data_IF_477225358562
#
_entry.id   IF_477225358562
#
_cell.length_a   1.000
_cell.length_b   1.000
_cell.length_c   1.000
_cell.angle_alpha   90.00
_cell.angle_beta   90.00
_cell.angle_gamma   90.00
#
_symmetry.space_group_name_H-M   'P 1'
#
loop_
_entity.id
_entity.type
_entity.pdbx_description
1 polymer ?
#
# COMPACT_ATOMS: atom_id res chain seq x y z
N UNK A 1 -26.45 31.38 -48.19
CA UNK A 1 -26.11 30.23 -46.85
C UNK A 1 -25.54 29.27 -46.34
N UNK A 2 -24.26 29.79 -46.19
CA UNK A 2 -23.03 28.68 -46.35
C UNK A 2 -22.43 28.42 -44.49
N UNK A 3 -22.48 27.04 -43.81
CA UNK A 3 -22.27 26.92 -42.99
C UNK A 3 -21.45 26.57 -42.76
N UNK A 4 -20.26 27.56 -41.91
CA UNK A 4 -19.19 27.47 -41.93
C UNK A 4 -18.91 26.77 -40.41
N UNK A 5 -18.18 25.58 -40.76
CA UNK A 5 -17.62 24.61 -39.71
C UNK A 5 -16.61 25.08 -38.75
N UNK A 6 -16.73 25.18 -37.51
CA UNK A 6 -15.88 25.34 -36.61
C UNK A 6 -15.06 24.01 -36.16
N UNK A 7 -13.57 24.30 -36.26
CA UNK A 7 -12.88 23.21 -36.45
C UNK A 7 -13.12 22.90 -34.92
N UNK A 8 -13.45 21.26 -34.71
CA UNK A 8 -12.82 20.76 -33.41
C UNK A 8 -11.42 20.37 -32.74
N UNK A 9 -11.18 21.67 -31.89
CA UNK A 9 -10.21 21.33 -31.54
C UNK A 9 -9.91 20.37 -30.46
N UNK A 10 -9.24 18.84 -31.31
CA UNK A 10 -8.74 17.89 -30.55
C UNK A 10 -8.74 17.99 -28.91
N UNK A 11 -9.33 17.41 -27.74
CA UNK A 11 -8.61 17.09 -26.76
C UNK A 11 -7.58 16.78 -26.34
N UNK A 12 -6.85 16.07 -27.39
CA UNK A 12 -5.32 16.06 -27.29
C UNK A 12 -4.24 17.04 -27.03
N UNK A 13 -4.67 17.72 -27.96
CA UNK A 13 -3.67 19.21 -28.30
C UNK A 13 -4.26 20.28 -26.43
N UNK A 14 -5.12 20.16 -26.11
CA UNK A 14 -5.35 20.66 -24.60
C UNK A 14 -4.31 20.50 -23.44
N UNK A 15 -4.29 18.79 -23.62
CA UNK A 15 -3.70 18.01 -22.47
C UNK A 15 -2.19 17.75 -22.93
N UNK A 16 -1.69 18.35 -24.17
CA UNK A 16 -0.36 18.40 -24.60
C UNK A 16 0.20 19.73 -24.09
N UNK A 17 -0.69 20.56 -24.06
CA UNK A 17 -0.22 21.91 -23.83
C UNK A 17 -0.13 22.63 -22.45
N UNK A 18 -1.23 21.88 -21.65
CA UNK A 18 -1.34 21.73 -20.45
C UNK A 18 0.02 20.68 -19.79
N UNK A 19 0.13 19.78 -20.10
CA UNK A 19 1.73 19.04 -19.91
C UNK A 19 2.59 19.92 -20.54
N UNK A 20 2.71 21.10 -21.47
CA UNK A 20 4.00 21.54 -21.66
C UNK A 20 3.86 22.60 -20.54
N UNK A 21 2.90 23.49 -20.17
CA UNK A 21 2.68 24.30 -19.38
C UNK A 21 2.76 23.97 -17.87
N UNK A 22 2.86 22.47 -17.31
CA UNK A 22 3.31 21.79 -16.53
C UNK A 22 4.34 21.63 -15.89
N UNK A 23 5.41 21.33 -17.15
CA UNK A 23 6.74 20.83 -17.96
C UNK A 23 7.57 22.06 -17.55
N UNK A 24 6.96 23.10 -17.64
CA UNK A 24 8.41 24.33 -17.83
C UNK A 24 8.82 24.39 -16.73
N UNK A 25 11.03 23.67 -17.34
CA UNK A 25 11.62 23.43 -16.37
C UNK A 25 11.82 24.28 -15.04
N UNK A 26 11.15 24.45 -13.95
CA UNK A 26 11.20 24.48 -12.67
C UNK A 26 13.00 23.81 -11.85
N UNK A 27 14.02 25.05 -12.62
CA UNK A 27 15.68 24.08 -12.31
C UNK A 27 14.71 23.85 -10.95
N UNK A 28 14.40 24.44 -10.12
CA UNK A 28 14.55 23.75 -8.28
C UNK A 28 14.11 22.77 -8.20
N UNK A 29 12.81 21.90 -9.20
CA UNK A 29 12.15 20.73 -8.74
C UNK A 29 13.20 19.43 -8.52
N UNK A 30 14.05 19.45 -9.41
CA UNK A 30 15.14 18.57 -9.07
C UNK A 30 15.87 18.40 -8.07
N UNK A 31 16.52 19.45 -7.48
CA UNK A 31 17.16 19.48 -6.12
C UNK A 31 16.15 19.46 -5.16
N UNK A 32 15.45 19.89 -5.35
CA UNK A 32 14.54 20.34 -3.87
C UNK A 32 13.75 18.33 -3.68
N UNK A 33 13.04 18.20 -4.57
CA UNK A 33 13.01 16.14 -4.41
C UNK A 33 14.02 15.62 -4.15
N UNK A 34 14.83 15.74 -5.17
CA UNK A 34 16.06 14.88 -4.32
C UNK A 34 17.05 15.10 -3.14
N UNK A 35 16.54 16.34 -2.50
CA UNK A 35 17.16 16.82 -1.76
C UNK A 35 16.51 16.18 -0.21
N UNK A 36 14.53 16.42 -0.16
CA UNK A 36 14.31 15.45 0.52
C UNK A 36 14.17 14.27 0.63
N UNK A 37 14.00 13.42 -0.74
CA UNK A 37 14.25 11.77 -0.07
C UNK A 37 15.57 11.44 -0.17
N UNK A 38 16.15 12.09 -0.06
CA UNK A 38 17.96 11.46 0.05
C UNK A 38 18.04 12.39 1.91
N UNK A 39 17.63 13.78 2.20
CA UNK A 39 17.59 13.82 3.79
C UNK A 39 16.67 12.69 4.52
N UNK A 40 15.41 12.38 4.41
CA UNK A 40 14.74 11.27 4.71
C UNK A 40 16.09 9.88 4.92
N UNK A 41 16.16 9.81 3.71
CA UNK A 41 16.96 8.31 3.66
C UNK A 41 18.15 8.66 4.96
N UNK A 42 19.28 9.60 4.55
CA UNK A 42 20.58 9.82 5.65
C UNK A 42 19.35 9.64 7.05
N UNK A 43 18.39 10.79 7.22
CA UNK A 43 17.83 10.46 8.47
C UNK A 43 17.33 8.98 9.59
N UNK A 44 16.51 8.39 8.19
CA UNK A 44 16.41 6.90 8.69
C UNK A 44 17.54 5.88 8.84
N UNK A 45 18.56 6.12 8.44
CA UNK A 45 19.58 5.53 8.04
C UNK A 45 20.63 5.82 9.39
N UNK A 46 20.40 7.09 10.06
CA UNK A 46 21.35 7.47 11.56
C UNK A 46 20.16 6.82 12.37
N UNK A 47 19.15 6.94 12.63
CA UNK A 47 18.28 6.91 13.57
C UNK A 47 17.55 5.07 13.74
N UNK A 48 17.98 4.34 12.82
CA UNK A 48 17.35 3.09 12.69
C UNK A 48 17.97 2.09 13.89
N UNK A 49 18.94 2.62 14.01
CA UNK A 49 19.52 1.75 15.47
C UNK A 49 18.98 2.37 16.79
N UNK A 50 18.10 3.38 16.74
CA UNK A 50 17.53 4.00 18.40
C UNK A 50 16.39 3.07 18.68
N UNK A 51 15.40 2.49 17.73
CA UNK A 51 14.48 1.25 17.88
C UNK A 51 14.45 0.31 18.36
N UNK A 52 13.77 -0.15 19.56
CA UNK A 52 14.09 -1.58 20.12
C UNK A 52 13.04 -2.27 19.73
N UNK A 53 13.10 -3.37 19.78
CA UNK A 53 12.33 -4.81 19.14
C UNK A 53 11.03 -4.89 19.98
N UNK A 54 10.29 -4.45 18.72
CA UNK A 54 8.78 -4.40 18.84
C UNK A 54 8.43 -6.29 19.05
N UNK A 55 7.12 -6.42 19.34
CA UNK A 55 6.31 -7.40 20.17
C UNK A 55 5.96 -8.63 18.97
N UNK A 56 5.45 -8.10 17.73
CA UNK A 56 5.54 -8.53 16.45
C UNK A 56 6.74 -9.24 15.39
N UNK A 57 7.89 -8.65 16.14
CA UNK A 57 8.92 -8.82 15.17
C UNK A 57 9.21 -10.03 15.15
N UNK A 58 9.64 -10.54 16.39
CA UNK A 58 9.89 -12.38 16.55
C UNK A 58 9.20 -13.57 15.94
N UNK A 59 7.89 -13.27 16.12
CA UNK A 59 6.57 -13.77 15.44
C UNK A 59 6.83 -14.03 14.03
N UNK A 60 6.91 -12.73 13.53
CA UNK A 60 7.38 -12.26 11.95
C UNK A 60 8.90 -12.71 11.31
N UNK A 61 9.38 -13.28 12.01
CA UNK A 61 11.10 -13.39 12.10
C UNK A 61 11.18 -15.05 11.77
N UNK A 62 10.23 -15.95 12.61
CA UNK A 62 9.91 -17.05 12.61
C UNK A 62 9.16 -17.37 11.71
N UNK A 63 8.47 -16.69 11.30
CA UNK A 63 7.67 -16.94 9.80
C UNK A 63 8.59 -16.91 8.53
N UNK A 64 9.50 -16.13 8.57
CA UNK A 64 10.52 -15.68 7.56
C UNK A 64 11.35 -17.34 7.52
N UNK A 65 11.94 -17.51 8.50
CA UNK A 65 12.69 -18.77 9.31
C UNK A 65 12.05 -19.96 8.93
N UNK A 66 10.84 -20.23 9.53
CA UNK A 66 10.29 -21.63 8.90
C UNK A 66 9.84 -21.40 7.76
N UNK A 67 9.60 -20.89 6.71
CA UNK A 67 9.28 -20.62 5.46
C UNK A 67 10.91 -20.77 4.66
N UNK A 68 12.04 -20.32 4.77
CA UNK A 68 13.06 -20.05 4.11
C UNK A 68 13.72 -21.66 4.30
N UNK A 69 13.49 -22.25 5.48
CA UNK A 69 13.88 -23.90 6.15
C UNK A 69 12.88 -24.71 4.50
N UNK A 70 12.05 -24.44 4.71
CA UNK A 70 11.07 -25.11 4.04
C UNK A 70 11.75 -25.42 2.53
N UNK A 71 12.15 -23.83 1.89
CA UNK A 71 12.82 -23.60 0.89
C UNK A 71 14.38 -24.26 0.57
N UNK A 72 14.86 -23.87 1.76
CA UNK A 72 16.07 -24.85 1.80
C UNK A 72 16.05 -26.49 1.84
N UNK A 73 15.40 -27.02 2.21
CA UNK A 73 14.60 -28.16 1.96
C UNK A 73 14.55 -28.81 0.49
N UNK A 74 13.79 -28.03 0.07
CA UNK A 74 13.16 -28.22 -1.04
C UNK A 74 14.50 -28.20 -2.33
N UNK A 75 15.11 -27.16 -2.64
CA UNK A 75 16.24 -26.43 -3.39
C UNK A 75 17.75 -26.56 -2.86
N UNK A 76 17.71 -26.89 -1.56
CA UNK A 76 19.00 -26.36 -1.43
C UNK A 76 19.73 -26.87 -0.15
N UNK A 77 19.47 -28.33 0.33
CA UNK A 77 19.63 -28.90 1.57
C UNK A 77 20.93 -28.86 1.50
N UNK A 78 21.65 -28.68 1.12
CA UNK A 78 23.39 -28.67 1.83
C UNK A 78 23.41 -27.07 2.47
N UNK A 79 22.49 -26.16 1.85
CA UNK A 79 23.07 -24.50 2.86
C UNK A 79 22.66 -25.26 4.35
N UNK A 80 21.80 -26.34 4.29
CA UNK A 80 21.13 -26.39 6.04
C UNK A 80 22.24 -27.59 6.48
N UNK A 81 23.28 -28.11 6.27
CA UNK A 81 24.37 -28.97 6.74
C UNK A 81 25.34 -28.42 7.31
N UNK A 82 25.28 -27.01 6.24
CA UNK A 82 26.19 -26.14 7.33
C UNK A 82 26.52 -25.72 8.60
N UNK A 83 27.25 -25.88 9.79
CA UNK A 83 27.27 -25.94 11.00
C UNK A 83 26.64 -24.75 11.55
N UNK A 84 27.20 -23.12 10.96
CA UNK A 84 26.26 -22.04 11.71
C UNK A 84 24.67 -22.35 11.43
N UNK A 85 24.41 -22.78 9.87
CA UNK A 85 22.97 -22.69 9.61
C UNK A 85 22.01 -23.91 10.23
N UNK A 86 22.32 -24.84 10.35
CA UNK A 86 21.89 -26.23 11.54
C UNK A 86 21.77 -25.55 12.63
N UNK A 87 22.96 -24.53 13.30
CA UNK A 87 21.96 -24.14 14.81
C UNK A 87 21.17 -23.07 14.61
N UNK A 88 21.27 -22.23 13.13
CA UNK A 88 20.01 -21.02 13.35
C UNK A 88 18.62 -21.51 13.10
N UNK A 89 18.76 -22.80 12.36
CA UNK A 89 17.47 -23.77 11.79
C UNK A 89 17.13 -24.69 13.38
N UNK A 90 18.00 -24.75 14.18
CA UNK A 90 17.50 -25.43 14.61
C UNK A 90 15.98 -25.29 15.80
N UNK A 91 16.18 -23.95 16.62
CA UNK A 91 14.99 -23.50 17.16
C UNK A 91 13.19 -23.87 16.29
N UNK A 92 13.39 -23.64 15.00
CA UNK A 92 12.64 -23.66 13.72
C UNK A 92 12.04 -25.55 13.38
N UNK A 93 11.57 -26.37 14.18
CA UNK A 93 11.76 -27.97 14.44
C UNK A 93 9.95 -27.70 13.41
N UNK A 94 9.24 -27.02 13.89
CA UNK A 94 7.74 -27.42 13.43
C UNK A 94 8.17 -27.41 11.75
N UNK A 95 7.58 -27.85 10.79
CA UNK A 95 7.22 -28.13 9.01
C UNK A 95 6.27 -26.63 9.06
N UNK A 96 6.45 -26.46 7.70
CA UNK A 96 5.70 -25.33 7.53
C UNK A 96 4.05 -25.76 7.30
N UNK A 97 3.59 -26.38 6.94
CA UNK A 97 2.54 -27.51 6.95
C UNK A 97 1.63 -27.37 8.19
N UNK A 98 2.02 -27.48 9.23
CA UNK A 98 1.95 -27.63 10.75
C UNK A 98 2.09 -26.54 11.55
N UNK A 99 3.18 -25.39 10.74
CA UNK A 99 2.85 -24.12 11.97
C UNK A 99 2.34 -23.58 12.33
N UNK A 100 2.02 -22.45 13.47
CA UNK A 100 0.55 -22.18 13.79
C UNK A 100 0.28 -20.76 12.53
N UNK A 101 1.24 -19.82 11.85
CA UNK A 101 1.76 -18.99 11.09
C UNK A 101 1.56 -19.17 9.73
N UNK A 102 1.71 -20.58 9.55
CA UNK A 102 1.62 -20.86 7.91
C UNK A 102 0.70 -20.02 7.23
N UNK A 103 -0.51 -19.87 7.10
CA UNK A 103 -1.38 -18.99 6.59
C UNK A 103 -1.17 -17.63 6.33
N UNK A 104 0.26 -16.84 6.61
CA UNK A 104 0.88 -15.33 6.82
C UNK A 104 1.29 -16.07 5.46
N UNK A 105 1.84 -14.52 4.52
CA UNK A 105 2.54 -14.56 3.94
C UNK A 105 4.27 -14.35 3.62
N UNK A 106 5.11 -14.13 3.07
CA UNK A 106 6.57 -13.84 3.62
C UNK A 106 6.95 -13.46 2.62
N UNK A 107 6.49 -12.53 1.62
CA UNK A 107 7.19 -11.41 0.66
C UNK A 107 8.31 -10.54 0.96
N UNK A 108 7.58 -9.99 2.59
CA UNK A 108 8.62 -9.22 2.76
C UNK A 108 9.76 -10.46 3.85
N UNK A 109 8.83 -10.93 4.51
CA UNK A 109 9.65 -12.07 5.41
C UNK A 109 11.12 -12.84 5.21
N UNK A 110 10.56 -13.70 4.24
CA UNK A 110 11.35 -14.41 3.43
C UNK A 110 12.82 -13.66 2.61
N UNK A 111 12.91 -12.75 1.76
CA UNK A 111 13.99 -12.44 1.33
C UNK A 111 14.35 -11.25 2.31
N UNK A 112 13.96 -10.51 3.44
CA UNK A 112 14.92 -10.07 4.66
C UNK A 112 15.68 -11.47 5.77
N UNK A 113 15.05 -12.33 5.78
CA UNK A 113 15.56 -14.11 6.36
C UNK A 113 16.62 -14.09 5.30
N UNK A 114 16.72 -14.36 4.61
CA UNK A 114 17.45 -14.67 3.06
C UNK A 114 19.26 -13.58 3.34
N UNK A 115 18.78 -12.40 3.64
CA UNK A 115 19.62 -11.52 3.63
C UNK A 115 20.75 -12.18 4.79
N UNK A 116 19.51 -11.67 6.43
CA UNK A 116 19.90 -11.95 7.27
C UNK A 116 21.14 -13.61 7.63
N UNK A 117 20.84 -14.65 6.56
CA UNK A 117 21.39 -15.87 6.79
C UNK A 117 23.06 -15.39 5.42
N UNK A 118 22.63 -15.44 4.62
CA UNK A 118 23.74 -14.94 3.58
C UNK A 118 25.00 -13.61 4.28
N UNK A 119 24.27 -12.87 5.09
CA UNK A 119 25.20 -11.74 5.77
C UNK A 119 26.20 -12.74 7.19
N UNK A 120 25.53 -13.81 7.63
CA UNK A 120 25.95 -15.03 8.78
C UNK A 120 25.45 -13.85 9.91
N UNK A 121 24.63 -13.73 10.22
CA UNK A 121 24.14 -12.64 11.44
C UNK A 121 23.36 -13.57 12.44
N UNK A 122 24.45 -13.93 13.77
CA UNK A 122 24.10 -15.08 14.76
C UNK A 122 23.97 -14.07 16.28
N UNK A 123 23.86 -12.70 15.80
CA UNK A 123 23.30 -12.20 17.22
C UNK A 123 21.97 -11.28 17.15
N UNK A 124 20.96 -11.47 17.73
CA UNK A 124 19.74 -11.14 17.59
C UNK A 124 19.67 -9.61 17.91
N UNK A 125 20.91 -8.68 18.31
CA UNK A 125 20.42 -6.86 17.74
C UNK A 125 20.84 -6.99 16.48
N UNK A 126 21.89 -7.51 15.74
CA UNK A 126 22.07 -7.45 14.09
C UNK A 126 20.95 -7.59 13.13
N UNK A 127 20.34 -8.74 13.87
CA UNK A 127 19.04 -9.16 13.14
C UNK A 127 17.88 -8.34 12.77
N UNK A 128 17.39 -7.78 14.33
CA UNK A 128 16.71 -6.69 14.19
C UNK A 128 17.00 -5.77 13.54
N UNK A 129 18.08 -5.31 13.90
CA UNK A 129 18.69 -3.59 12.92
C UNK A 129 18.83 -3.93 11.93
N UNK A 130 19.12 -5.42 10.86
CA UNK A 130 18.69 -5.29 9.41
C UNK A 130 17.28 -5.58 9.19
N UNK A 131 16.27 -5.65 10.21
CA UNK A 131 15.18 -6.21 9.84
C UNK A 131 14.65 -4.85 9.40
N UNK A 132 15.04 -4.00 10.59
CA UNK A 132 14.73 -2.50 11.08
C UNK A 132 14.88 -1.70 9.55
N UNK A 133 15.89 -1.42 9.32
CA UNK A 133 16.76 -1.12 8.02
C UNK A 133 15.63 -1.59 6.85
N UNK A 134 15.58 -3.09 6.97
CA UNK A 134 14.84 -3.47 5.41
C UNK A 134 12.76 -2.66 5.15
N UNK A 135 12.37 -2.84 6.88
CA UNK A 135 11.27 -1.99 6.79
C UNK A 135 11.09 -0.70 6.61
N UNK A 136 12.44 0.18 6.72
CA UNK A 136 12.34 1.29 6.79
C UNK A 136 12.40 1.49 5.06
N UNK A 137 13.45 0.84 4.68
CA UNK A 137 13.37 0.80 2.85
C UNK A 137 12.22 0.94 2.12
N UNK A 138 11.57 0.15 2.38
CA UNK A 138 10.43 -0.44 2.10
C UNK A 138 8.98 0.74 1.81
N UNK A 139 9.16 1.54 3.22
CA UNK A 139 8.55 2.24 3.76
C UNK A 139 8.97 3.58 3.16
N UNK A 140 10.05 3.75 2.69
CA UNK A 140 10.86 5.11 2.08
C UNK A 140 10.02 5.28 0.99
N UNK A 141 10.59 3.67 -0.15
CA UNK A 141 9.52 3.37 -1.19
C UNK A 141 8.20 4.06 -1.68
N UNK A 142 7.25 3.32 -0.18
CA UNK A 142 6.22 3.67 0.03
C UNK A 142 5.86 5.24 -0.36
N UNK A 143 6.72 5.87 0.65
CA UNK A 143 6.38 7.87 0.95
C UNK A 143 7.05 8.36 -0.61
N UNK A 144 7.70 7.61 -1.37
CA UNK A 144 8.46 7.59 -2.96
C UNK A 144 6.93 7.58 -4.14
N UNK A 145 6.13 6.28 -3.72
CA UNK A 145 5.11 6.40 -4.63
C UNK A 145 3.60 7.26 -4.32
N UNK A 146 3.79 7.46 -2.83
CA UNK A 146 2.73 9.06 -2.40
C UNK A 146 2.75 10.33 -3.04
N UNK A 147 4.46 10.57 -3.34
CA UNK A 147 4.81 11.54 -3.83
C UNK A 147 4.26 11.52 -5.37
N UNK A 148 4.64 10.02 -6.03
CA UNK A 148 4.45 10.25 -7.46
C UNK A 148 2.36 10.28 -7.74
N UNK A 149 2.06 9.97 -6.84
CA UNK A 149 0.31 9.76 -7.26
C UNK A 149 -0.31 11.08 -6.67
N UNK A 150 0.57 12.05 -5.91
CA UNK A 150 0.12 13.36 -5.97
C UNK A 150 0.46 14.11 -6.87
N UNK A 151 1.82 14.20 -7.52
CA UNK A 151 2.32 14.55 -8.63
C UNK A 151 2.07 14.31 -9.73
N UNK A 152 1.15 13.04 -10.23
CA UNK A 152 0.43 12.61 -11.30
C UNK A 152 -1.11 13.61 -11.06
N UNK A 153 -1.69 13.03 -9.95
CA UNK A 153 -2.95 14.06 -9.77
C UNK A 153 -3.34 15.03 -9.72
N UNK A 154 -2.01 16.08 -9.36
CA UNK A 154 -2.03 17.47 -9.20
C UNK A 154 -1.88 18.20 -10.11
N UNK A 155 -0.80 17.36 -11.06
CA UNK A 155 0.16 17.96 -12.10
C UNK A 155 1.11 18.60 -11.49
N UNK A 156 1.75 19.03 -10.65
CA UNK A 156 2.39 19.61 -9.92
C UNK A 156 3.71 18.60 -9.06
N UNK A 157 5.30 18.93 -8.88
CA UNK A 157 5.46 18.19 -8.09
C UNK A 157 5.69 19.05 -6.74
N UNK A 158 4.88 19.98 -6.64
CA UNK A 158 5.07 21.18 -5.11
C UNK A 158 3.59 19.91 -3.93
N UNK A 159 2.43 19.73 -4.92
CA UNK A 159 1.72 19.21 -4.24
C UNK A 159 1.61 17.55 -4.27
N UNK A 160 2.60 17.06 -4.88
CA UNK A 160 3.22 15.62 -4.74
C UNK A 160 4.32 15.45 -3.24
N UNK A 161 5.25 16.51 -3.59
CA UNK A 161 6.14 16.38 -2.45
C UNK A 161 5.73 16.97 -1.14
N UNK A 162 4.21 17.82 -1.05
CA UNK A 162 3.47 17.94 0.27
C UNK A 162 2.77 16.52 0.56
N UNK A 163 1.75 15.56 -0.38
CA UNK A 163 1.56 15.00 0.26
C UNK A 163 2.13 13.51 0.94
N UNK A 164 4.39 13.41 0.70
CA UNK A 164 5.10 13.12 0.99
C UNK A 164 5.43 13.46 2.44
N UNK A 165 5.63 14.76 2.68
CA UNK A 165 5.23 15.48 3.71
C UNK A 165 4.52 15.42 5.16
N UNK A 166 3.28 14.73 4.27
CA UNK A 166 1.92 14.85 5.43
C UNK A 166 2.09 13.38 5.85
N UNK A 167 2.59 12.45 4.91
CA UNK A 167 2.99 11.19 5.53
C UNK A 167 4.27 10.99 6.19
N UNK A 168 5.33 11.81 6.11
CA UNK A 168 6.06 11.71 7.02
C UNK A 168 5.91 12.63 8.26
N UNK A 169 5.33 13.76 8.34
CA UNK A 169 4.90 14.40 9.67
C UNK A 169 3.53 13.71 10.39
N UNK A 170 3.17 12.58 10.17
CA UNK A 170 2.40 11.45 10.70
C UNK A 170 3.47 10.40 11.96
N UNK A 171 3.08 11.20 13.28
CA UNK A 171 4.22 10.71 14.04
C UNK A 171 4.23 9.25 14.14
N UNK A 172 3.08 8.73 14.34
CA UNK A 172 2.82 7.27 14.35
C UNK A 172 3.76 6.47 13.67
N UNK A 173 3.19 6.76 11.67
CA UNK A 173 3.44 6.14 10.75
C UNK A 173 5.23 6.24 10.58
N UNK A 174 5.64 7.59 10.93
CA UNK A 174 7.31 7.63 10.99
C UNK A 174 8.05 6.92 12.04
N UNK A 175 7.34 6.43 13.21
CA UNK A 175 7.95 5.69 14.47
C UNK A 175 7.64 4.21 14.19
N UNK A 176 6.39 4.08 13.36
CA UNK A 176 6.33 2.35 13.32
C UNK A 176 7.50 1.94 12.09
N UNK A 177 7.67 2.89 10.66
CA UNK A 177 8.57 2.40 9.45
C UNK A 177 10.03 2.04 10.21
N UNK A 178 9.84 2.09 11.40
CA UNK A 178 11.43 1.40 11.78
C UNK A 178 10.99 -0.19 12.16
N UNK A 179 9.99 -0.39 12.98
CA UNK A 179 9.94 -1.69 13.47
C UNK A 179 8.49 -2.74 12.92
N UNK A 180 7.37 -2.03 12.44
CA UNK A 180 6.41 -2.73 11.83
C UNK A 180 6.40 -3.17 10.83
N UNK A 181 6.84 -4.15 10.37
CA UNK A 181 7.23 -5.19 9.60
C UNK A 181 5.98 -5.65 8.88
N UNK A 182 5.30 -6.15 9.62
CA UNK A 182 3.54 -6.29 8.97
C UNK A 182 2.70 -5.15 8.20
N UNK A 183 2.36 -3.71 9.27
CA UNK A 183 1.65 -3.25 8.68
C UNK A 183 1.66 -1.88 7.89
N UNK A 184 2.89 -1.46 8.27
CA UNK A 184 3.64 -0.28 7.89
C UNK A 184 4.50 -0.50 6.10
N UNK A 185 4.58 -2.07 5.98
CA UNK A 185 5.15 -2.56 4.94
C UNK A 185 3.85 -2.67 3.88
N UNK A 186 2.73 -3.11 4.68
CA UNK A 186 1.52 -3.29 3.75
C UNK A 186 1.22 -2.11 3.48
N UNK A 187 1.03 -1.08 4.52
CA UNK A 187 0.78 0.42 3.61
C UNK A 187 1.61 0.99 2.37
N UNK A 188 2.75 0.80 2.76
CA UNK A 188 3.75 1.08 1.70
C UNK A 188 3.61 0.37 0.18
N UNK A 189 3.45 -1.34 0.60
CA UNK A 189 3.21 -1.51 -0.73
C UNK A 189 1.59 -1.63 -1.55
N UNK A 190 0.76 -1.28 -0.77
CA UNK A 190 -0.76 -0.91 -1.23
C UNK A 190 -0.62 0.81 -1.67
N UNK A 191 0.92 1.51 -0.68
CA UNK A 191 1.05 2.80 -1.75
C UNK A 191 1.50 2.62 -2.96
N UNK A 192 2.63 1.24 -3.55
CA UNK A 192 3.22 1.30 -4.95
C UNK A 192 2.14 0.51 -5.44
N UNK A 193 1.45 -0.46 -4.93
CA UNK A 193 0.14 -0.84 -5.52
C UNK A 193 -0.94 -0.37 -6.43
N UNK A 194 -1.15 1.16 -5.53
CA UNK A 194 -1.76 2.31 -6.37
C UNK A 194 -1.05 2.95 -6.93
N UNK A 195 0.14 3.26 -6.75
CA UNK A 195 0.71 3.64 -7.53
C UNK A 195 0.72 3.46 -8.93
N UNK A 196 1.23 1.97 -9.09
CA UNK A 196 1.02 1.15 -10.32
C UNK A 196 -0.20 1.18 -10.86
N UNK A 197 -1.32 0.86 -10.47
CA UNK A 197 -2.39 0.87 -10.70
C UNK A 197 -3.28 1.87 -11.65
N UNK A 198 -2.70 3.41 -10.88
CA UNK A 198 -3.12 4.18 -11.53
C UNK A 198 -1.97 4.95 -12.55
N UNK A 199 -1.40 4.38 -13.24
CA UNK A 199 -0.30 4.19 -14.43
C UNK A 199 -1.22 3.45 -15.23
N UNK A 200 -1.51 2.29 -14.81
CA UNK A 200 -2.02 0.98 -15.63
C UNK A 200 -3.47 1.49 -16.19
N UNK A 201 -4.12 1.77 -15.17
CA UNK A 201 -5.79 2.27 -15.84
C UNK A 201 -5.57 3.75 -16.35
N UNK A 202 -4.62 4.31 -16.05
CA UNK A 202 -3.89 5.52 -17.46
C UNK A 202 -4.11 4.88 -18.79
N UNK A 203 -3.16 4.23 -18.71
CA UNK A 203 -3.13 3.42 -20.47
C UNK A 203 -2.36 1.96 -20.26
N UNK A 204 -3.73 1.31 -20.51
CA UNK A 204 -3.66 -0.33 -20.17
C UNK A 204 -2.67 -0.96 -21.07
N UNK A 205 -1.18 -1.14 -20.66
CA UNK A 205 -0.04 -1.56 -21.40
C UNK A 205 0.55 -3.09 -20.70
N UNK A 206 1.10 -3.81 -21.71
CA UNK A 206 1.14 -5.37 -21.20
C UNK A 206 2.39 -5.00 -19.87
N UNK A 207 3.35 -3.89 -20.13
CA UNK A 207 4.36 -3.76 -19.36
C UNK A 207 4.24 -3.34 -17.77
N UNK A 208 2.88 -2.26 -18.03
CA UNK A 208 1.62 -1.68 -16.83
C UNK A 208 0.78 -2.48 -16.14
N UNK A 209 0.62 -3.77 -16.45
CA UNK A 209 -0.07 -4.66 -16.54
C UNK A 209 0.51 -5.84 -15.46
N UNK A 210 2.08 -5.81 -15.96
CA UNK A 210 2.92 -6.82 -15.53
C UNK A 210 3.68 -6.32 -14.23
N UNK A 211 3.82 -4.93 -14.43
CA UNK A 211 4.30 -4.09 -13.14
C UNK A 211 3.39 -3.72 -11.99
N UNK A 212 1.89 -3.57 -11.89
CA UNK A 212 0.68 -3.64 -11.34
C UNK A 212 0.42 -4.89 -10.99
N UNK A 213 0.78 -6.36 -11.54
CA UNK A 213 0.10 -7.15 -11.07
C UNK A 213 1.39 -7.77 -9.68
N UNK A 214 2.40 -7.51 -10.09
CA UNK A 214 3.83 -8.16 -9.57
C UNK A 214 3.74 -7.07 -8.11
N UNK A 215 2.83 -5.63 -7.99
CA UNK A 215 2.96 -5.15 -6.81
C UNK A 215 1.71 -5.32 -6.40
N UNK A 216 0.76 -5.48 -6.67
CA UNK A 216 -0.44 -6.50 -6.36
C UNK A 216 -0.05 -7.75 -5.55
N UNK A 217 0.22 -8.53 -6.53
CA UNK A 217 1.20 -9.87 -5.51
C UNK A 217 2.09 -9.80 -4.31
N UNK A 218 2.79 -8.74 -4.29
CA UNK A 218 3.65 -8.37 -2.89
C UNK A 218 3.09 -7.83 -1.91
N UNK A 219 1.59 -7.04 -2.15
CA UNK A 219 0.91 -6.56 -1.09
C UNK A 219 0.04 -7.79 -0.77
N UNK A 220 -1.05 -8.26 -1.48
CA UNK A 220 -1.45 -9.68 -1.34
C UNK A 220 -0.98 -10.26 -0.68
N UNK A 221 0.60 -10.89 -0.79
CA UNK A 221 1.51 -11.93 0.28
C UNK A 221 1.46 -11.35 1.65
N UNK A 222 2.33 -10.30 1.43
CA UNK A 222 2.27 -9.31 3.27
C UNK A 222 1.13 -9.77 3.61
N UNK A 223 -0.11 -8.75 2.95
CA UNK A 223 -1.22 -9.41 3.75
C UNK A 223 -2.63 -9.64 2.71
N UNK A 224 -3.19 -10.84 2.89
CA UNK A 224 -4.30 -10.89 2.13
C UNK A 224 -4.88 -9.87 1.83
N UNK A 225 -5.67 -9.09 2.78
CA UNK A 225 -6.74 -8.08 2.84
C UNK A 225 -6.16 -6.89 1.18
N UNK A 226 -4.95 -7.42 0.95
CA UNK A 226 -5.05 -6.53 -0.56
C UNK A 226 -5.52 -6.95 -1.66
N UNK A 227 -6.31 -8.24 -1.76
CA UNK A 227 -6.88 -8.69 -2.26
C UNK A 227 -7.83 -7.66 -3.06
N UNK A 228 -8.34 -6.32 -2.33
CA UNK A 228 -9.08 -5.43 -2.53
C UNK A 228 -8.57 -4.65 -3.72
N UNK A 229 -7.51 -4.71 -3.98
CA UNK A 229 -6.74 -3.83 -5.18
C UNK A 229 -6.79 -4.68 -6.16
N UNK A 230 -6.35 -6.02 -6.65
CA UNK A 230 -6.89 -6.35 -8.12
C UNK A 230 -8.52 -6.26 -8.43
N UNK A 231 -9.17 -6.19 -7.54
CA UNK A 231 -10.77 -6.52 -7.31
C UNK A 231 -10.97 -4.61 -7.81
N UNK A 232 -10.40 -3.79 -6.58
CA UNK A 232 -10.44 -2.51 -7.72
C UNK A 232 -10.44 -1.76 -9.32
N UNK A 233 -9.21 -2.96 -9.47
CA UNK A 233 -8.07 -2.74 -10.80
C UNK A 233 -9.55 -2.69 -11.85
N UNK A 234 -9.84 -4.16 -11.67
CA UNK A 234 -10.59 -4.53 -12.28
C UNK A 234 -12.13 -3.68 -12.86
N UNK A 235 -12.84 -3.44 -11.24
CA UNK A 235 -13.80 -2.38 -11.73
C UNK A 235 -13.88 -1.36 -12.55
N UNK A 236 -12.44 -1.09 -11.71
CA UNK A 236 -12.20 0.77 -12.34
C UNK A 236 -12.05 0.71 -14.00
N UNK A 237 -11.02 -0.36 -14.35
CA UNK A 237 -10.60 -0.30 -15.68
C UNK A 237 -12.08 -0.65 -16.51
N UNK A 238 -13.23 -1.41 -15.51
CA UNK A 238 -14.32 -2.06 -16.80
C UNK A 238 -15.34 -0.74 -16.62
N UNK A 239 -15.46 0.09 -16.17
CA UNK A 239 -16.08 1.15 -15.78
C UNK A 239 -15.89 2.33 -16.71
N UNK A 240 -14.30 2.65 -16.87
CA UNK A 240 -13.58 2.94 -17.88
C UNK A 240 -13.66 2.65 -19.07
N UNK A 241 -13.82 1.60 -19.39
CA UNK A 241 -14.18 0.68 -20.41
C UNK A 241 -15.29 0.78 -21.10
N UNK A 242 -16.18 1.03 -20.37
CA UNK A 242 -17.69 1.05 -20.82
C UNK A 242 -18.41 2.68 -20.58
N UNK A 243 -17.20 3.39 -20.22
CA UNK A 243 -17.16 4.96 -20.78
C UNK A 243 -16.41 5.21 -22.13
N UNK A 244 -15.85 4.23 -22.72
CA UNK A 244 -15.47 4.58 -23.83
C UNK A 244 -13.43 5.10 -23.54
N UNK A 245 -12.85 5.48 -22.33
CA UNK A 245 -12.04 6.06 -22.24
C UNK A 245 -10.55 5.30 -22.89
N UNK A 246 -10.77 4.19 -23.78
CA UNK A 246 -9.81 3.71 -24.15
C UNK A 246 -10.11 3.16 -25.44
N UNK A 247 -10.24 3.90 -26.81
CA UNK A 247 -10.59 4.00 -28.14
C UNK A 247 -9.74 3.22 -28.94
N UNK A 248 -10.12 2.06 -29.30
CA UNK A 248 -9.01 1.34 -30.65
C UNK A 248 -8.61 0.50 -29.51
N UNK A 249 -8.28 0.67 -28.07
CA UNK A 249 -7.97 -0.50 -27.65
C UNK A 249 -8.61 -1.81 -26.88
N UNK A 250 -8.50 -2.91 -26.96
CA UNK A 250 -8.56 -3.81 -26.32
C UNK A 250 -8.04 -4.37 -25.17
N UNK A 251 -8.38 -3.51 -24.18
CA UNK A 251 -7.87 -3.57 -22.48
C UNK A 251 -7.70 -5.41 -21.99
N UNK A 252 -8.70 -6.03 -22.48
CA UNK A 252 -8.70 -7.65 -22.17
C UNK A 252 -7.18 -7.85 -22.07
N UNK A 253 -6.73 -8.25 -23.03
CA UNK A 253 -5.02 -8.29 -22.79
C UNK A 253 -4.31 -8.41 -22.04
N UNK A 254 -4.42 -6.93 -22.10
CA UNK A 254 -4.13 -6.72 -20.67
C UNK A 254 -4.30 -6.82 -19.22
N UNK A 255 -5.56 -7.12 -19.14
CA UNK A 255 -6.47 -7.38 -17.36
C UNK A 255 -5.86 -8.80 -17.64
N UNK A 256 -5.64 -9.82 -18.89
CA UNK A 256 -5.50 -11.18 -18.82
C UNK A 256 -4.26 -11.28 -18.06
N UNK A 257 -2.98 -10.29 -18.61
CA UNK A 257 -1.72 -10.40 -18.18
C UNK A 257 -1.70 -9.75 -16.69
N UNK A 258 -2.48 -8.83 -16.21
CA UNK A 258 -2.76 -8.72 -14.90
C UNK A 258 -2.59 -9.55 -14.30
N UNK A 259 -3.70 -10.31 -14.46
CA UNK A 259 -4.41 -11.61 -13.53
C UNK A 259 -3.10 -12.80 -13.34
N UNK A 260 -3.28 -12.72 -14.59
CA UNK A 260 -2.37 -14.05 -14.48
C UNK A 260 -0.77 -13.68 -14.27
N UNK A 261 -0.63 -12.43 -14.15
CA UNK A 261 0.96 -12.39 -13.17
C UNK A 261 0.73 -12.05 -11.48
N UNK A 262 -0.52 -11.73 -11.27
CA UNK A 262 -0.90 -11.11 -10.28
C UNK A 262 -0.98 -12.95 -9.10
N UNK A 263 -1.55 -13.90 -10.08
CA UNK A 263 -1.86 -15.14 -9.13
C UNK A 263 -0.47 -15.61 -9.52
N UNK A 264 0.46 -15.92 -10.71
CA UNK A 264 1.13 -16.56 -10.69
C UNK A 264 2.17 -16.48 -9.45
N UNK A 265 2.68 -14.61 -9.26
CA UNK A 265 3.24 -14.19 -8.20
C UNK A 265 2.96 -14.24 -6.91
N UNK A 266 1.77 -14.58 -6.61
CA UNK A 266 1.28 -14.61 -5.04
C UNK A 266 1.81 -16.18 -5.20
N UNK A 267 1.42 -16.95 -6.02
CA UNK A 267 1.77 -18.47 -6.06
C UNK A 267 3.25 -18.54 -5.60
N UNK A 268 4.11 -18.17 -6.41
CA UNK A 268 5.78 -18.10 -6.24
C UNK A 268 5.88 -17.60 -5.07
N UNK A 269 5.81 -16.66 -4.57
CA UNK A 269 6.00 -15.80 -3.20
C UNK A 269 5.24 -16.22 -2.31
N UNK A 270 4.50 -16.86 -1.98
CA UNK A 270 3.98 -18.10 -0.77
C UNK A 270 3.52 -19.19 -0.41
N UNK A 271 4.86 -19.91 -0.28
CA UNK A 271 5.31 -21.41 0.02
C UNK A 271 4.22 -22.35 0.48
N UNK A 272 3.42 -21.69 1.01
CA UNK A 272 2.27 -22.37 1.82
C UNK A 272 1.36 -22.54 0.78
N UNK A 273 1.30 -21.95 -0.34
CA UNK A 273 0.18 -22.17 -1.26
C UNK A 273 0.88 -23.35 -2.15
N UNK A 274 1.98 -23.70 -2.37
CA UNK A 274 2.54 -24.54 -3.52
C UNK A 274 1.77 -25.71 -3.53
N UNK A 275 1.54 -26.33 -2.15
CA UNK A 275 0.50 -27.42 -1.85
C UNK A 275 -0.35 -27.99 -2.66
N UNK A 276 -1.09 -26.93 -2.78
CA UNK A 276 -2.84 -26.53 -3.16
C UNK A 276 -3.02 -25.43 -3.14
N UNK A 277 -2.80 -24.50 -4.24
CA UNK A 277 -3.00 -23.25 -4.66
C UNK A 277 -4.20 -22.39 -4.20
N UNK A 278 -5.02 -23.14 -4.89
CA UNK A 278 -6.18 -22.45 -4.45
C UNK A 278 -7.20 -22.79 -3.06
N UNK A 279 -6.89 -23.88 -2.58
CA UNK A 279 -7.75 -24.10 -1.38
C UNK A 279 -6.58 -23.16 0.06
N UNK A 280 -5.27 -23.43 0.02
CA UNK A 280 -4.89 -22.73 1.02
C UNK A 280 -5.02 -21.44 0.74
N UNK A 281 -4.96 -20.85 -0.53
CA UNK A 281 -5.58 -19.76 -0.71
C UNK A 281 -6.86 -18.97 0.28
N UNK A 282 -8.01 -19.99 -0.32
CA UNK A 282 -9.43 -19.74 0.56
C UNK A 282 -9.39 -20.11 1.68
N UNK A 283 -8.02 -21.25 2.72
CA UNK A 283 -8.10 -21.05 3.87
C UNK A 283 -7.64 -20.23 4.68
N UNK A 284 -6.41 -19.21 4.16
CA UNK A 284 -5.70 -18.49 4.33
C UNK A 284 -6.56 -16.81 4.65
N UNK A 285 -7.45 -16.88 3.57
CA UNK A 285 -8.58 -15.79 3.30
C UNK A 285 -9.51 -15.76 4.33
N UNK A 286 -10.41 -16.95 5.06
CA UNK A 286 -11.34 -17.74 6.48
C UNK A 286 -10.99 -17.33 7.36
N UNK A 287 -9.28 -17.62 7.62
CA UNK A 287 -8.74 -17.46 8.91
C UNK A 287 -8.36 -16.15 9.22
N UNK A 288 -7.91 -15.40 8.19
CA UNK A 288 -7.60 -13.79 8.29
C UNK A 288 -8.75 -12.78 8.43
N UNK A 289 -10.12 -13.53 8.20
CA UNK A 289 -11.77 -12.97 8.11
C UNK A 289 -11.94 -12.97 9.51
N UNK A 290 -11.72 -13.84 10.18
CA UNK A 290 -11.56 -14.26 11.66
C UNK A 290 -10.71 -14.57 12.54
N UNK A 291 -9.42 -13.63 12.84
CA UNK A 291 -8.70 -13.53 13.23
C UNK A 291 -8.35 -13.89 14.77
N UNK A 292 -7.45 -14.54 15.08
CA UNK A 292 -7.46 -15.88 16.37
C UNK A 292 -6.87 -15.05 17.14
N UNK A 293 -7.24 -13.77 17.50
CA UNK A 293 -6.50 -13.23 18.36
C UNK A 293 -7.93 -12.49 19.12
N UNK A 294 -7.86 -13.32 20.46
CA UNK A 294 -9.20 -12.42 21.60
C UNK A 294 -8.40 -12.29 22.88
N UNK A 295 -7.42 -11.08 22.46
CA UNK A 295 -7.26 -10.18 23.82
C UNK A 295 -7.97 -8.78 24.05
N UNK A 296 -7.52 -8.35 25.07
CA UNK A 296 -8.21 -7.27 25.83
C UNK A 296 -7.68 -5.88 25.21
N UNK A 297 -8.01 -4.92 24.69
CA UNK A 297 -7.31 -3.95 24.54
C UNK A 297 -8.33 -2.29 25.05
N UNK A 298 -7.28 -1.50 25.94
CA UNK A 298 -7.83 -0.25 26.44
C UNK A 298 -8.49 0.55 25.29
N UNK A 299 -9.65 1.01 26.00
CA UNK A 299 -10.51 1.85 25.02
C UNK A 299 -11.31 2.47 25.69
N UNK A 300 -11.12 3.98 25.77
CA UNK A 300 -11.99 5.10 26.56
C UNK A 300 -12.17 4.70 28.00
N UNK A 301 -11.09 4.34 28.45
CA UNK A 301 -10.76 3.78 30.20
C UNK A 301 -11.31 2.11 30.38
N UNK A 302 -12.02 1.86 29.80
CA UNK A 302 -12.30 -0.06 29.84
C UNK A 302 -11.18 -0.62 29.00
N UNK A 303 -10.81 -1.57 29.19
CA UNK A 303 -10.68 -3.26 28.88
C UNK A 303 -11.89 -4.01 28.48
N UNK A 304 -11.84 -4.04 26.98
CA UNK A 304 -12.82 -4.41 25.98
C UNK A 304 -11.81 -5.65 25.18
N UNK A 305 -12.61 -6.93 24.98
CA UNK A 305 -12.20 -7.71 23.99
C UNK A 305 -12.46 -7.22 22.60
N UNK A 306 -11.21 -7.35 21.86
CA UNK A 306 -11.13 -7.10 20.58
C UNK A 306 -12.19 -7.52 19.35
N UNK A 307 -12.85 -8.67 20.08
CA UNK A 307 -14.07 -8.94 19.09
C UNK A 307 -15.15 -8.06 19.43
N UNK A 308 -15.19 -7.83 20.47
CA UNK A 308 -16.30 -7.09 21.10
C UNK A 308 -16.01 -5.09 20.91
N UNK A 309 -15.30 -5.02 19.88
CA UNK A 309 -15.36 -3.75 20.04
C UNK A 309 -16.52 -2.84 19.16
N UNK A 310 -16.43 -1.31 19.93
CA UNK A 310 -17.80 -0.76 18.93
C UNK A 310 -17.58 -0.02 17.80
N UNK A 311 -18.37 0.25 16.98
CA UNK A 311 -17.89 0.77 15.55
C UNK A 311 -17.18 2.00 15.59
N UNK A 312 -16.92 3.16 16.33
CA UNK A 312 -16.26 4.60 16.53
C UNK A 312 -14.95 3.62 16.91
N UNK A 313 -14.55 2.89 17.44
CA UNK A 313 -13.35 2.36 17.73
C UNK A 313 -11.86 2.59 16.63
N UNK A 314 -12.33 2.78 15.52
CA UNK A 314 -11.41 2.46 13.97
C UNK A 314 -11.62 4.17 14.00
N UNK A 315 -12.60 4.88 14.05
CA UNK A 315 -12.44 6.27 13.59
C UNK A 315 -12.01 7.12 14.79
N UNK A 316 -12.48 7.00 16.08
CA UNK A 316 -11.73 7.43 16.99
C UNK A 316 -10.49 7.26 16.94
N UNK A 317 -9.50 6.41 16.50
CA UNK A 317 -8.38 6.15 16.81
C UNK A 317 -7.36 6.98 15.57
N UNK A 318 -8.05 7.08 14.62
CA UNK A 318 -7.72 7.94 13.47
C UNK A 318 -7.60 9.29 13.70
N UNK A 319 -8.93 9.54 14.39
CA UNK A 319 -9.43 11.22 14.67
C UNK A 319 -8.34 11.54 16.20
N UNK A 320 -7.91 10.61 16.75
CA UNK A 320 -7.00 10.98 18.12
C UNK A 320 -5.43 10.74 18.00
N UNK A 321 -4.86 10.35 16.57
CA UNK A 321 -3.88 9.75 16.79
C UNK A 321 -3.24 10.15 14.98
N UNK A 322 -4.02 11.38 14.53
CA UNK A 322 -3.74 11.85 13.05
C UNK A 322 -3.84 13.50 13.32
N UNK A 323 -2.46 14.11 12.95
CA UNK A 323 -2.86 15.93 12.90
C UNK A 323 -3.69 15.93 12.62
N UNK A 324 -4.26 17.37 13.46
CA UNK A 324 -5.42 18.21 13.13
C UNK A 324 -5.54 18.89 11.38
N UNK A 325 -4.11 19.07 11.08
CA UNK A 325 -4.30 19.81 10.00
C UNK A 325 -4.89 18.42 8.71
N UNK A 326 -4.08 17.65 8.84
CA UNK A 326 -4.45 16.75 7.91
C UNK A 326 -5.92 16.17 8.07
N UNK A 327 -6.74 16.04 9.22
CA UNK A 327 -8.09 15.82 9.31
C UNK A 327 -8.75 17.01 8.42
N UNK A 328 -8.60 18.27 9.05
CA UNK A 328 -9.33 19.35 8.31
C UNK A 328 -8.99 19.47 6.74
N UNK A 329 -7.50 19.01 6.35
CA UNK A 329 -7.38 18.82 5.02
C UNK A 329 -8.52 17.80 4.18
N UNK A 330 -8.33 16.78 4.83
CA UNK A 330 -9.30 15.30 5.00
C UNK A 330 -10.96 15.97 4.13
N UNK A 331 -11.26 16.99 5.56
CA UNK A 331 -12.39 16.94 5.44
C UNK A 331 -12.87 18.37 4.51
N UNK A 332 -12.12 19.14 4.27
CA UNK A 332 -11.86 19.79 2.91
C UNK A 332 -11.74 19.48 1.40
N UNK A 333 -11.03 18.05 1.54
CA UNK A 333 -11.09 17.22 0.50
C UNK A 333 -12.23 16.62 -0.27
N UNK A 334 -12.86 16.23 1.14
CA UNK A 334 -14.27 15.86 0.62
C UNK A 334 -15.60 16.74 0.47
N UNK A 335 -15.30 17.67 1.18
CA UNK A 335 -16.51 18.68 0.39
C UNK A 335 -16.16 19.42 -0.64
N UNK A 336 -14.92 19.18 -0.87
CA UNK A 336 -14.38 19.71 -2.46
C UNK A 336 -15.08 18.57 -3.39
N UNK A 337 -14.73 17.45 -3.32
CA UNK A 337 -15.06 16.41 -4.18
C UNK A 337 -16.68 15.82 -3.80
N UNK A 338 -16.97 16.19 -2.91
CA UNK A 338 -18.42 16.18 -2.96
C UNK A 338 -19.61 17.27 -3.43
N UNK A 339 -18.88 18.42 -3.16
CA UNK A 339 -19.04 19.87 -3.98
C UNK A 339 -19.13 19.66 -5.49
N UNK A 340 -18.10 18.99 -6.51
CA UNK A 340 -17.87 18.75 -7.67
C UNK A 340 -19.05 17.79 -8.04
N UNK A 341 -19.11 16.76 -7.77
CA UNK A 341 -20.42 15.52 -7.75
C UNK A 341 -21.52 16.10 -7.67
N UNK A 342 -22.43 16.79 -7.07
CA UNK A 342 -23.23 17.79 -6.91
C UNK A 342 -23.35 18.55 -7.98
N UNK A 343 -22.35 19.37 -8.22
CA UNK A 343 -22.62 20.20 -9.61
C UNK A 343 -22.40 19.59 -11.04
N UNK A 344 -22.01 18.45 -11.12
CA UNK A 344 -21.94 17.32 -12.20
C UNK A 344 -23.38 16.71 -12.07
N UNK A 345 -24.59 16.92 -11.06
CA UNK A 345 -25.65 16.21 -11.02
C UNK A 345 -25.44 15.19 -10.77
N UNK A 346 -24.70 14.58 -10.18
CA UNK A 346 -24.19 13.10 -9.53
C UNK A 346 -24.04 12.46 -10.92
N UNK A 347 -23.48 12.68 -11.73
CA UNK A 347 -22.73 12.27 -13.06
C UNK A 347 -21.16 11.68 -12.10
N UNK A 348 -20.93 10.68 -12.34
CA UNK A 348 -19.78 10.34 -11.67
C UNK A 348 -18.68 10.36 -12.93
N UNK A 349 -17.10 10.59 -12.60
CA UNK A 349 -15.94 10.19 -13.63
C UNK A 349 -16.48 11.34 -15.03
N UNK A 350 -17.02 12.21 -14.28
CA UNK A 350 -17.51 13.53 -15.70
C UNK A 350 -16.24 14.48 -15.79
N UNK A 351 -14.75 14.45 -14.82
CA UNK A 351 -13.76 14.88 -15.29
C UNK A 351 -12.60 13.98 -15.58
N UNK A 352 -11.47 14.72 -16.18
CA UNK A 352 -10.19 13.25 -16.08
C UNK A 352 -9.78 13.12 -14.66
N UNK A 353 -9.62 13.96 -13.80
CA UNK A 353 -9.05 13.63 -12.53
C UNK A 353 -9.95 12.96 -11.36
N UNK A 354 -11.60 12.82 -11.96
CA UNK A 354 -12.39 12.92 -10.54
C UNK A 354 -12.69 10.85 -10.57
N UNK A 355 -11.87 10.47 -11.64
CA UNK A 355 -12.00 8.98 -11.41
C UNK A 355 -11.28 8.73 -10.22
N UNK A 356 -9.68 9.19 -10.08
CA UNK A 356 -8.55 9.15 -9.09
C UNK A 356 -9.14 9.46 -7.90
N UNK A 357 -9.84 11.00 -7.34
CA UNK A 357 -10.76 11.27 -6.55
C UNK A 357 -11.45 10.07 -5.89
N UNK A 358 -12.72 9.59 -6.78
CA UNK A 358 -13.36 8.65 -6.18
C UNK A 358 -12.69 6.92 -6.10
N UNK A 359 -11.10 6.82 -6.51
CA UNK A 359 -10.73 6.28 -6.21
C UNK A 359 -10.00 5.82 -5.39
N UNK A 360 -9.81 6.94 -4.57
CA UNK A 360 -8.93 6.96 -3.15
C UNK A 360 -9.99 7.34 -2.06
N UNK A 361 -11.16 7.89 -2.28
CA UNK A 361 -12.37 7.68 -1.61
C UNK A 361 -12.35 6.01 -1.23
N UNK A 362 -12.51 5.04 -2.48
CA UNK A 362 -13.01 4.50 -2.24
C UNK A 362 -12.14 3.33 -1.48
N UNK A 363 -10.44 3.05 -1.90
CA UNK A 363 -9.33 2.64 -1.04
C UNK A 363 -9.33 2.91 0.53
N UNK A 364 -9.76 4.21 0.57
CA UNK A 364 -9.86 5.17 1.67
C UNK A 364 -10.78 4.66 2.66
N UNK A 365 -12.12 4.49 2.35
CA UNK A 365 -13.65 4.65 3.16
C UNK A 365 -14.10 3.01 2.78
N UNK A 366 -13.85 2.61 1.86
CA UNK A 366 -14.56 1.13 1.96
C UNK A 366 -13.98 0.07 2.50
N UNK A 367 -12.79 -0.14 3.07
CA UNK A 367 -12.11 -0.94 3.73
C UNK A 367 -12.75 -0.39 5.49
N UNK A 368 -12.21 0.67 6.01
CA UNK A 368 -12.74 0.92 7.08
C UNK A 368 -14.34 0.83 7.43
N UNK A 369 -15.27 0.84 6.21
CA UNK A 369 -16.84 0.75 6.56
C UNK A 369 -16.90 -0.71 6.12
N UNK A 370 -16.23 -1.93 5.43
CA UNK A 370 -15.98 -2.93 5.71
C UNK A 370 -15.75 -3.76 7.34
N UNK A 371 -14.74 -3.13 8.14
CA UNK A 371 -14.31 -3.74 9.14
C UNK A 371 -15.43 -3.02 10.25
N UNK A 372 -16.10 -2.05 10.22
CA UNK A 372 -17.11 -1.87 10.89
C UNK A 372 -18.05 -2.74 10.59
N UNK A 373 -19.00 -3.27 9.38
CA UNK A 373 -19.82 -3.80 9.08
C UNK A 373 -19.70 -5.21 9.54
N UNK A 374 -18.63 -5.80 9.22
CA UNK A 374 -18.46 -7.34 8.98
C UNK A 374 -17.64 -7.44 10.75
N UNK A 375 -17.64 -6.73 11.48
CA UNK A 375 -17.07 -6.30 13.00
C UNK A 375 -15.78 -7.09 13.39
N UNK A 376 -14.80 -7.23 12.31
CA UNK A 376 -13.71 -7.41 12.60
C UNK A 376 -13.10 -7.12 13.57
N UNK A 377 -12.16 -8.12 13.98
CA UNK A 377 -11.10 -8.02 15.17
C UNK A 377 -10.21 -6.92 15.00
N UNK A 378 -9.81 -6.19 15.77
CA UNK A 378 -8.82 -5.01 15.88
C UNK A 378 -8.44 -4.72 17.17
N UNK A 379 -6.72 -4.41 16.88
CA UNK A 379 -6.11 -4.08 18.48
C UNK A 379 -4.69 -3.34 18.39
N UNK A 380 -4.53 -3.15 19.16
CA UNK A 380 -3.24 -1.17 19.73
C UNK A 380 -3.83 -0.34 18.53
N UNK A 381 -5.34 -0.09 18.77
CA UNK A 381 -5.72 0.70 17.79
C UNK A 381 -5.93 0.49 16.45
N UNK A 382 -5.59 1.36 15.19
CA UNK A 382 -5.73 1.06 13.86
C UNK A 382 -4.57 0.71 13.07
N UNK A 383 -3.71 -0.27 13.63
CA UNK A 383 -2.69 -0.33 12.62
C UNK A 383 -2.95 -1.07 11.52
N UNK A 384 -3.91 -2.08 11.70
CA UNK A 384 -4.57 -3.03 10.67
C UNK A 384 -5.30 -2.27 9.64
N UNK A 385 -5.65 -1.32 9.93
CA UNK A 385 -6.18 -0.15 8.69
C UNK A 385 -5.27 0.98 8.14
N UNK A 386 -3.78 0.80 8.56
CA UNK A 386 -2.58 1.84 8.20
C UNK A 386 -2.96 1.59 6.25
N UNK A 387 -3.05 0.45 5.86
CA UNK A 387 -2.89 0.92 4.52
C UNK A 387 -3.61 1.77 3.67
N UNK A 388 -4.86 2.42 4.29
CA UNK A 388 -6.43 3.02 3.99
C UNK A 388 -5.43 4.70 3.89
N UNK A 389 -4.04 4.58 4.68
CA UNK A 389 -3.69 6.18 5.11
C UNK A 389 -3.57 6.68 3.89
N UNK A 390 -2.30 6.14 2.69
CA UNK A 390 -2.08 7.17 1.96
C UNK A 390 -3.22 7.47 0.81
N UNK A 391 -3.91 6.73 0.77
CA UNK A 391 -5.52 7.32 0.17
C UNK A 391 -6.26 8.51 0.65
N UNK A 392 -6.31 8.42 1.89
CA UNK A 392 -7.13 9.24 2.74
C UNK A 392 -6.06 10.61 2.74
N UNK A 393 -4.31 10.13 2.74
CA UNK A 393 -3.84 11.56 2.41
C UNK A 393 -3.80 12.43 1.09
N UNK A 394 -4.05 11.79 0.11
CA UNK A 394 -4.42 12.16 -1.49
C UNK A 394 -5.77 12.56 -1.50
N UNK A 395 -6.77 12.55 -0.76
CA UNK A 395 -7.92 13.06 -0.04
C UNK A 395 -7.77 14.35 0.29
N UNK A 396 -6.49 14.03 0.98
CA UNK A 396 -6.60 15.66 2.26
C UNK A 396 -5.45 16.63 1.09
N UNK A 397 -5.06 16.10 -0.02
CA UNK A 397 -4.17 17.02 -0.67
C UNK A 397 -4.81 17.35 -1.58
N UNK A 398 -6.29 16.91 -2.18
CA UNK A 398 -7.36 17.67 -3.07
C UNK A 398 -8.32 18.63 -2.46
N UNK A 399 -8.16 18.78 -0.75
CA UNK A 399 -8.58 20.03 -0.11
C UNK A 399 -7.43 20.97 0.00
N UNK A 400 -6.66 20.51 -0.22
CA UNK A 400 -5.01 21.89 0.24
C UNK A 400 -4.86 22.18 -1.25
N UNK A 401 -5.50 21.17 -2.35
CA UNK A 401 -5.41 22.09 -3.05
C UNK A 401 -6.93 23.26 -3.94
N UNK A 402 -7.79 22.51 -3.08
CA UNK A 402 -9.11 23.33 -3.26
C UNK A 402 -9.08 24.61 -2.44
N UNK A 403 -8.49 25.04 -1.25
CA UNK A 403 -8.23 26.08 -0.09
C UNK A 403 -7.31 27.37 -0.81
N UNK A 404 -6.06 26.18 -1.64
CA UNK A 404 -5.30 27.36 -2.21
C UNK A 404 -5.66 27.73 -4.25
N UNK A 405 -6.73 27.37 -3.94
CA UNK A 405 -7.71 27.85 -5.21
C UNK A 405 -8.33 28.61 -5.12
N UNK A 406 -9.03 28.56 -3.77
CA UNK A 406 -10.29 29.39 -3.78
C UNK A 406 -10.03 30.86 -3.61
N UNK A 407 -10.94 31.00 -4.65
CA UNK A 407 -11.29 32.95 -5.27
C UNK A 407 -12.50 33.65 -4.26
N UNK A 408 -12.54 34.18 -3.55
CA UNK A 408 -13.44 34.91 -2.72
C UNK A 408 -14.54 35.37 -3.86
#
# INVERSE_FOLDING_TARGET
>A
MKTKTVPSTSSSNIMREAARLADSPDRWRRPVVWTFFAALLLLGLVVVRDYGVSFDEGQSHGNGMVSLKFLALTFTPDFLARPEQAAAFAPYSTPLDSYVDRDYGVAFELPVTVLERLLVLDDWRSVFWLRHLCTFLVCWGGVVAVYQLGRRRFASWRWGLLGALLLVLSPRMVAESFYNNKDLVFMALCAVATNTMVRFLARPTGWRAVTHGLACALAVDVRIMAVLWPVATVVVLGLRTGQGAYPGLRPGRAVAAFLGVTGAAVVVLWPYLWAAPLTNFGNAFTNMTRFRWGGAVLYRGDMRMADELPWQYAPVWIGITTPLPHLLLLAMGLLAIGRQVVRHRWRLFSTDGEWQDLLFIGLGMAPLAAVIVLRSVLYDGWRQLYFIYPALLLVALRGAVAVARWRP
#
